data_IF_549202672955
#
_entry.id   IF_549202672955
#
_cell.length_a   1.000
_cell.length_b   1.000
_cell.length_c   1.000
_cell.angle_alpha   90.00
_cell.angle_beta   90.00
_cell.angle_gamma   90.00
#
_symmetry.space_group_name_H-M   'P 1'
#
loop_
_entity.id
_entity.type
_entity.pdbx_description
1 polymer ?
#
# COMPACT_ATOMS: atom_id res chain seq x y z
N UNK A 1 -19.70 20.78 -13.50
CA UNK A 1 -17.99 20.34 -14.85
C UNK A 1 -17.14 19.79 -14.29
N UNK A 2 -16.53 18.64 -15.48
CA UNK A 2 -15.72 17.90 -15.00
C UNK A 2 -14.15 18.52 -14.90
N UNK A 3 -13.27 18.13 -14.68
CA UNK A 3 -11.49 18.83 -14.58
C UNK A 3 -10.60 17.68 -14.58
N UNK A 4 -9.75 17.92 -15.29
CA UNK A 4 -8.55 16.94 -15.50
C UNK A 4 -7.30 17.94 -15.07
N UNK A 5 -6.45 17.86 -13.64
CA UNK A 5 -5.54 18.49 -13.15
C UNK A 5 -4.62 17.66 -12.95
N UNK A 6 -2.88 18.40 -13.99
CA UNK A 6 -2.00 17.65 -13.51
C UNK A 6 -1.27 17.80 -12.75
N UNK A 7 -0.70 16.96 -11.96
CA UNK A 7 0.84 16.97 -11.03
C UNK A 7 2.18 17.31 -11.80
N UNK A 8 2.81 18.41 -12.28
CA UNK A 8 3.87 18.78 -12.85
C UNK A 8 5.17 18.71 -11.73
N UNK A 9 5.94 17.41 -12.23
CA UNK A 9 7.13 17.13 -11.68
C UNK A 9 8.46 18.86 -11.35
N UNK A 10 8.48 19.17 -10.65
CA UNK A 10 9.16 20.34 -10.12
C UNK A 10 9.44 20.65 -8.81
N UNK A 11 10.62 21.75 -8.38
CA UNK A 11 10.73 21.50 -7.17
C UNK A 11 9.55 22.25 -6.40
N UNK A 12 8.56 22.94 -7.32
CA UNK A 12 7.57 23.69 -7.00
C UNK A 12 6.01 22.79 -6.52
N UNK A 13 5.30 23.10 -6.14
CA UNK A 13 4.13 22.09 -5.60
C UNK A 13 3.24 22.70 -7.11
N UNK A 14 3.57 22.57 -8.50
CA UNK A 14 2.61 23.12 -9.49
C UNK A 14 1.75 22.24 -9.98
N UNK A 15 0.16 22.61 -10.36
CA UNK A 15 -0.42 22.04 -10.63
C UNK A 15 -1.27 22.51 -11.94
N UNK A 16 -1.21 22.48 -12.80
CA UNK A 16 -1.71 22.91 -14.11
C UNK A 16 -3.01 21.80 -14.87
N UNK A 17 -4.16 22.90 -14.98
CA UNK A 17 -5.18 22.26 -15.63
C UNK A 17 -5.24 21.30 -17.20
N UNK A 18 -5.35 20.43 -17.49
CA UNK A 18 -5.17 20.05 -18.38
C UNK A 18 -6.46 19.89 -19.75
N UNK A 19 -7.78 19.98 -18.84
CA UNK A 19 -8.84 19.57 -19.72
C UNK A 19 -10.26 19.84 -18.72
N UNK A 20 -11.16 20.23 -19.15
CA UNK A 20 -12.44 20.92 -18.50
C UNK A 20 -13.66 19.96 -19.49
N UNK A 21 -14.49 19.54 -18.90
CA UNK A 21 -15.93 18.80 -20.03
C UNK A 21 -16.32 17.66 -19.38
N UNK A 22 -16.32 16.32 -20.10
CA UNK A 22 -17.02 15.37 -20.16
C UNK A 22 -16.52 14.37 -18.90
N UNK A 23 -17.31 13.28 -18.41
CA UNK A 23 -16.40 12.39 -17.16
C UNK A 23 -15.52 11.65 -18.13
N UNK A 24 -14.60 11.21 -17.40
CA UNK A 24 -13.74 10.28 -17.53
C UNK A 24 -13.32 9.47 -16.94
N UNK A 25 -13.90 9.24 -15.70
CA UNK A 25 -14.23 7.53 -14.56
C UNK A 25 -15.79 7.92 -14.67
N UNK A 26 -16.21 6.39 -14.11
CA UNK A 26 -17.45 6.02 -13.56
C UNK A 26 -17.03 5.75 -11.96
N UNK A 27 -17.85 5.43 -11.11
CA UNK A 27 -17.76 5.56 -9.72
C UNK A 27 -17.93 3.91 -9.97
N UNK A 28 -16.74 2.56 -9.46
CA UNK A 28 -16.75 1.74 -9.68
C UNK A 28 -18.30 1.07 -8.93
N UNK A 29 -19.06 -0.21 -8.84
CA UNK A 29 -20.10 -0.88 -7.93
C UNK A 29 -19.24 -1.59 -6.90
N UNK A 30 -17.94 -2.03 -7.26
CA UNK A 30 -17.34 -2.96 -6.25
C UNK A 30 -16.99 -1.96 -4.74
N UNK A 31 -16.74 -0.59 -4.87
CA UNK A 31 -16.39 -0.23 -3.65
C UNK A 31 -17.63 0.11 -2.63
N UNK A 32 -18.93 -0.78 -2.54
CA UNK A 32 -19.71 -1.08 -1.72
C UNK A 32 -18.79 -2.54 -0.80
N UNK A 33 -17.66 -3.07 -1.51
CA UNK A 33 -17.63 -4.49 -0.52
C UNK A 33 -16.35 -4.07 -0.15
N UNK A 34 -15.81 -2.97 0.21
CA UNK A 34 -14.35 -2.23 0.36
C UNK A 34 -13.97 -2.93 2.08
N UNK A 35 -12.73 -3.14 2.14
CA UNK A 35 -11.84 -3.44 3.20
C UNK A 35 -11.23 -2.51 3.53
N UNK A 36 -11.42 -2.15 4.69
CA UNK A 36 -10.75 -1.12 6.10
C UNK A 36 -8.78 -1.58 5.49
N UNK A 37 -8.09 -0.72 4.84
CA UNK A 37 -6.57 -0.99 4.95
C UNK A 37 -5.44 -1.32 5.93
N UNK A 38 -5.67 -2.46 5.61
CA UNK A 38 -4.77 -3.34 7.05
C UNK A 38 -3.66 -4.13 5.82
N UNK A 39 -2.39 -3.81 6.27
CA UNK A 39 -1.22 -4.49 5.82
C UNK A 39 -1.36 -6.02 5.89
N UNK A 40 -1.83 -6.40 6.30
CA UNK A 40 -1.79 -7.99 6.60
C UNK A 40 -3.08 -8.59 5.41
N UNK A 41 -4.23 -7.88 5.17
CA UNK A 41 -4.86 -8.33 4.39
C UNK A 41 -5.14 -8.04 3.06
N UNK A 42 -4.81 -9.73 2.21
CA UNK A 42 -4.83 -9.77 1.15
C UNK A 42 -6.22 -9.28 -0.13
N UNK A 43 -6.47 -8.34 -0.76
CA UNK A 43 -7.51 -7.91 -1.38
C UNK A 43 -7.83 -9.51 -2.48
N UNK A 44 -9.31 -9.66 -2.85
CA UNK A 44 -9.81 -10.38 -3.99
C UNK A 44 -9.33 -9.27 -5.34
N UNK A 45 -9.79 -9.98 -6.43
CA UNK A 45 -9.40 -8.90 -7.27
C UNK A 45 -10.43 -8.11 -7.77
N UNK A 46 -11.63 -7.92 -7.03
CA UNK A 46 -12.47 -6.80 -7.54
C UNK A 46 -12.52 -6.16 -6.12
N UNK A 47 -11.59 -6.17 -4.74
CA UNK A 47 -12.11 -5.44 -3.81
C UNK A 47 -11.02 -4.30 -4.15
N UNK A 48 -11.60 -3.27 -2.94
CA UNK A 48 -10.34 -1.90 -2.71
C UNK A 48 -10.48 -1.98 -1.17
N UNK A 49 -9.27 -1.65 -1.08
CA UNK A 49 -8.71 -0.91 0.36
C UNK A 49 -9.81 0.12 0.78
N UNK A 50 -10.25 0.70 2.02
CA UNK A 50 -10.43 2.00 2.19
C UNK A 50 -9.64 2.62 3.23
N UNK A 51 -9.39 3.76 3.34
CA UNK A 51 -9.05 4.64 4.68
C UNK A 51 -10.33 6.22 4.99
N UNK A 52 -10.87 5.75 5.88
CA UNK A 52 -12.06 6.76 6.66
C UNK A 52 -11.11 7.83 6.82
N UNK A 53 -11.43 8.90 7.06
CA UNK A 53 -11.15 10.04 7.64
C UNK A 53 -9.87 10.65 6.62
N UNK A 54 -9.53 10.98 5.70
CA UNK A 54 -8.59 10.74 4.89
C UNK A 54 -8.15 12.17 5.00
N UNK A 55 -8.99 13.45 4.60
CA UNK A 55 -8.28 14.77 4.65
C UNK A 55 -7.88 14.96 6.05
N UNK A 56 -7.98 13.81 6.97
CA UNK A 56 -7.34 14.55 8.45
C UNK A 56 -5.95 13.96 8.80
N UNK A 57 -5.37 12.87 7.67
CA UNK A 57 -4.04 12.12 7.31
C UNK A 57 -3.00 13.63 6.90
N UNK A 58 -1.64 13.23 7.45
CA UNK A 58 -0.56 13.81 7.50
C UNK A 58 0.20 13.79 6.07
N UNK A 59 -0.84 12.64 5.29
CA UNK A 59 -0.40 12.49 3.75
C UNK A 59 -1.04 12.64 2.91
N UNK A 60 -2.38 12.99 3.20
CA UNK A 60 -3.75 13.92 2.02
C UNK A 60 -3.10 15.60 1.91
N UNK A 61 -2.98 15.13 0.24
CA UNK A 61 -2.74 16.32 -0.23
C UNK A 61 -3.64 17.65 0.07
N UNK A 62 -3.40 18.88 -0.13
CA UNK A 62 -3.74 19.81 0.85
C UNK A 62 -5.52 20.47 -0.27
N UNK A 63 -5.45 19.99 -1.74
CA UNK A 63 -6.36 19.94 -2.51
C UNK A 63 -7.83 18.95 -2.33
N UNK A 64 -7.19 18.05 -1.22
CA UNK A 64 -8.48 17.63 -0.37
C UNK A 64 -9.08 17.87 0.77
N UNK A 65 -8.42 18.85 1.34
CA UNK A 65 -8.33 18.91 2.48
C UNK A 65 -9.70 20.66 2.66
N UNK A 66 -9.91 20.99 1.49
CA UNK A 66 -10.45 22.11 1.12
C UNK A 66 -11.33 22.11 0.03
N UNK A 67 -12.10 23.23 -0.56
CA UNK A 67 -13.59 23.10 -1.58
C UNK A 67 -12.33 23.26 -2.82
N UNK A 68 -13.24 22.78 -3.94
CA UNK A 68 -12.05 22.25 -5.31
C UNK A 68 -12.33 23.50 -5.53
N UNK A 69 -11.60 24.50 -6.02
CA UNK A 69 -11.69 25.50 -7.30
C UNK A 69 -10.84 25.72 -7.91
N UNK A 70 -11.50 25.48 -9.71
CA UNK A 70 -11.20 25.52 -10.42
C UNK A 70 -9.84 26.99 -11.15
N UNK A 71 -10.55 28.00 -10.54
CA UNK A 71 -9.74 29.17 -10.35
C UNK A 71 -8.11 29.48 -9.99
N UNK A 72 -8.10 28.77 -9.20
CA UNK A 72 -6.55 28.59 -8.44
C UNK A 72 -5.79 27.87 -9.37
N UNK A 73 -6.21 27.14 -10.39
CA UNK A 73 -5.50 26.32 -11.65
C UNK A 73 -5.41 27.22 -13.21
N UNK A 74 -4.29 27.35 -13.42
CA UNK A 74 -3.80 28.03 -14.65
C UNK A 74 -3.84 26.98 -15.69
N UNK A 75 -4.43 27.08 -17.14
CA UNK A 75 -4.83 26.35 -17.93
C UNK A 75 -3.16 25.86 -18.33
N UNK A 76 -3.32 24.71 -18.88
CA UNK A 76 -1.88 24.23 -19.75
C UNK A 76 -1.60 24.56 -21.08
N UNK A 77 -1.25 25.82 -21.42
CA UNK A 77 -0.94 26.27 -22.86
C UNK A 77 0.48 24.65 -23.32
N UNK A 78 1.08 24.26 -22.77
CA UNK A 78 1.91 23.52 -23.17
C UNK A 78 2.53 22.64 -22.38
N UNK A 79 2.21 21.15 -22.20
CA UNK A 79 2.79 20.49 -20.53
C UNK A 79 3.40 19.23 -21.38
N UNK A 80 4.31 19.03 -20.98
CA UNK A 80 5.60 18.37 -21.23
C UNK A 80 5.02 16.72 -20.85
N UNK A 81 4.85 15.70 -21.70
CA UNK A 81 4.47 14.66 -21.03
C UNK A 81 5.01 14.00 -19.75
N UNK A 82 6.26 13.69 -19.90
CA UNK A 82 7.07 13.46 -19.22
C UNK A 82 7.30 14.35 -18.11
N UNK A 83 6.93 15.30 -17.80
CA UNK A 83 7.27 15.70 -16.64
C UNK A 83 5.84 15.60 -15.37
N UNK A 84 4.80 14.84 -16.00
CA UNK A 84 3.61 14.45 -14.97
C UNK A 84 3.98 13.71 -14.31
N UNK A 85 3.40 13.73 -13.04
CA UNK A 85 3.59 13.00 -11.86
C UNK A 85 2.18 11.88 -11.94
N UNK A 86 1.06 12.56 -11.62
CA UNK A 86 0.17 11.98 -11.87
C UNK A 86 -0.98 12.90 -12.19
N UNK A 87 -1.90 12.34 -12.91
CA UNK A 87 -3.62 13.27 -13.40
C UNK A 87 -4.34 12.89 -12.12
N UNK A 88 -5.02 14.12 -11.75
CA UNK A 88 -6.40 14.19 -10.75
C UNK A 88 -7.94 14.56 -11.59
N UNK A 89 -8.89 13.78 -11.88
CA UNK A 89 -10.01 13.98 -12.42
C UNK A 89 -11.00 14.24 -11.20
N UNK A 90 -11.59 15.61 -11.16
CA UNK A 90 -12.08 16.26 -10.07
C UNK A 90 -13.62 16.00 -11.02
N UNK A 91 -14.79 15.40 -10.92
CA UNK A 91 -15.99 14.98 -11.26
C UNK A 91 -17.19 15.13 -9.89
N UNK A 92 -17.72 15.97 -10.09
CA UNK A 92 -18.60 16.81 -8.70
C UNK A 92 -18.00 16.97 -7.26
N UNK A 93 -18.22 15.38 -6.44
CA UNK A 93 -17.43 15.10 -5.05
C UNK A 93 -16.26 14.07 -5.22
N UNK A 94 -15.87 13.84 -6.08
CA UNK A 94 -15.40 12.59 -6.68
C UNK A 94 -14.04 12.92 -7.18
N UNK A 95 -12.92 12.34 -6.63
CA UNK A 95 -11.75 12.55 -7.06
C UNK A 95 -10.96 11.31 -7.48
N UNK A 96 -10.11 11.08 -8.57
CA UNK A 96 -9.96 9.74 -9.31
C UNK A 96 -8.50 10.26 -9.34
N UNK A 97 -7.41 9.17 -8.98
CA UNK A 97 -6.02 9.94 -9.18
C UNK A 97 -5.68 8.21 -10.40
N UNK A 98 -4.95 9.02 -11.00
CA UNK A 98 -3.84 8.10 -11.81
C UNK A 98 -2.65 8.66 -12.01
N UNK A 99 -1.54 7.79 -11.31
CA UNK A 99 0.19 8.17 -11.59
C UNK A 99 0.17 7.87 -12.94
N UNK A 100 1.35 8.52 -13.75
CA UNK A 100 1.64 8.40 -14.60
C UNK A 100 3.13 8.06 -14.83
N UNK A 101 3.08 6.40 -15.35
CA UNK A 101 4.40 6.13 -15.32
C UNK A 101 4.98 5.76 -17.29
N UNK A 102 6.33 5.63 -17.17
CA UNK A 102 6.62 5.42 -18.73
C UNK A 102 5.21 4.95 -20.00
N UNK A 103 4.74 3.76 -19.72
CA UNK A 103 3.42 3.02 -20.08
C UNK A 103 2.77 3.71 -20.69
N UNK A 104 2.42 4.95 -19.40
CA UNK A 104 0.50 5.54 -19.61
C UNK A 104 1.77 7.00 -20.98
N UNK A 105 2.27 6.96 -21.60
CA UNK A 105 2.64 7.77 -22.27
C UNK A 105 2.70 6.93 -23.43
N UNK A 106 1.57 7.34 -24.44
CA UNK A 106 2.03 6.76 -25.83
C UNK A 106 2.36 7.61 -27.07
N UNK A 107 3.12 7.13 -27.87
CA UNK A 107 3.72 7.72 -28.97
C UNK A 107 3.55 7.13 -30.59
N UNK A 108 2.53 7.14 -31.10
CA UNK A 108 2.72 6.61 -32.64
C UNK A 108 3.51 7.38 -33.46
N UNK A 109 3.91 5.99 -34.25
CA UNK A 109 4.95 6.33 -35.35
C UNK A 109 4.49 5.76 -36.39
N UNK A 110 3.94 6.60 -37.44
CA UNK A 110 3.86 6.21 -38.64
C UNK A 110 4.83 6.39 -39.91
N UNK A 111 4.84 5.23 -40.66
CA UNK A 111 5.36 5.29 -41.97
C UNK A 111 4.55 5.52 -43.51
N UNK A 112 4.68 6.49 -43.87
CA UNK A 112 3.83 7.01 -44.93
C UNK A 112 4.77 7.01 -46.37
N UNK A 113 4.25 5.45 -46.97
CA UNK A 113 4.43 5.48 -48.27
C UNK A 113 3.70 5.78 -49.32
N UNK A 114 4.70 6.91 -49.78
CA UNK A 114 4.89 7.50 -51.25
C UNK A 114 5.57 7.86 -52.51
N UNK A 115 5.82 8.55 -52.68
CA UNK A 115 6.89 8.93 -53.57
C UNK A 115 8.50 8.63 -52.94
N UNK A 116 8.32 9.17 -51.61
CA UNK A 116 9.54 9.08 -50.88
C UNK A 116 8.47 8.69 -49.08
N UNK A 117 9.86 7.67 -48.97
CA UNK A 117 9.25 7.01 -47.89
C UNK A 117 9.72 7.85 -46.51
N UNK A 118 8.31 8.58 -45.53
CA UNK A 118 8.72 9.46 -44.42
C UNK A 118 8.39 8.54 -43.21
N UNK A 119 8.82 8.59 -42.21
CA UNK A 119 8.66 8.35 -40.98
C UNK A 119 8.18 9.30 -40.00
N UNK A 120 7.13 9.61 -39.85
CA UNK A 120 5.86 10.99 -39.15
C UNK A 120 5.99 10.38 -37.59
N UNK A 121 6.63 11.22 -36.61
CA UNK A 121 6.48 10.85 -35.20
C UNK A 121 5.17 11.70 -34.60
N UNK A 122 4.13 10.81 -34.53
CA UNK A 122 2.72 11.33 -33.98
C UNK A 122 3.01 12.60 -32.64
N UNK A 123 2.19 13.29 -32.34
CA UNK A 123 1.81 13.87 -30.97
C UNK A 123 2.31 12.42 -29.47
N UNK A 124 3.15 12.86 -28.32
CA UNK A 124 2.82 12.02 -27.11
C UNK A 124 1.55 12.32 -26.55
N UNK A 125 0.97 10.98 -26.47
CA UNK A 125 -0.47 11.33 -25.46
C UNK A 125 -0.69 10.56 -24.11
N UNK A 126 -1.46 10.71 -23.21
CA UNK A 126 -1.08 10.36 -21.62
C UNK A 126 -2.54 9.26 -22.16
N UNK A 127 -2.19 8.10 -21.86
CA UNK A 127 -3.07 7.35 -22.03
C UNK A 127 -3.94 7.00 -20.38
N UNK A 128 -5.27 7.32 -20.32
CA UNK A 128 -6.20 7.34 -19.50
C UNK A 128 -6.32 5.66 -19.42
N UNK A 129 -6.23 5.32 -17.68
CA UNK A 129 -6.53 3.92 -17.61
C UNK A 129 -8.19 3.80 -17.34
N UNK A 130 -8.87 2.40 -17.60
CA UNK A 130 -10.34 2.58 -17.36
C UNK A 130 -10.40 2.50 -15.83
N UNK A 131 -9.28 2.04 -15.11
CA UNK A 131 -9.24 2.01 -13.60
C UNK A 131 -8.41 3.07 -13.08
N UNK A 132 -8.62 3.57 -11.91
CA UNK A 132 -7.88 4.75 -11.73
C UNK A 132 -6.97 3.94 -10.05
N UNK A 133 -5.93 4.66 -10.07
CA UNK A 133 -5.20 3.90 -9.09
C UNK A 133 -5.75 4.13 -7.77
N UNK A 134 -6.29 5.50 -7.57
CA UNK A 134 -7.01 5.69 -6.18
C UNK A 134 -8.33 6.51 -6.34
N UNK A 135 -9.57 6.62 -5.92
CA UNK A 135 -10.81 7.10 -5.61
C UNK A 135 -10.42 7.72 -4.27
N UNK A 136 -10.77 9.26 -4.10
CA UNK A 136 -11.15 10.01 -3.36
C UNK A 136 -13.21 10.36 -3.02
N UNK A 137 -13.65 9.96 -1.81
CA UNK A 137 -15.01 10.54 -2.00
C UNK A 137 -15.22 11.45 -1.45
N UNK A 138 -15.32 12.86 -1.14
CA UNK A 138 -15.18 14.07 -0.67
C UNK A 138 -16.22 13.80 0.74
N UNK A 139 -17.57 13.64 0.32
CA UNK A 139 -18.35 13.45 0.97
C UNK A 139 -18.71 12.85 1.79
N UNK A 140 -17.93 11.50 2.35
CA UNK A 140 -17.76 10.43 2.80
C UNK A 140 -16.39 10.62 3.92
N UNK A 141 -15.67 11.21 3.56
CA UNK A 141 -14.30 11.46 3.67
C UNK A 141 -13.36 10.47 3.71
N UNK A 142 -13.62 9.66 2.50
CA UNK A 142 -12.81 7.89 1.94
C UNK A 142 -11.98 7.93 1.27
N UNK A 143 -10.59 7.69 1.23
CA UNK A 143 -9.67 7.04 -0.34
C UNK A 143 -9.91 5.55 0.24
N UNK A 144 -9.86 5.02 -1.66
CA UNK A 144 -10.05 3.75 -1.91
C UNK A 144 -9.28 3.78 -2.77
N UNK A 145 -8.64 2.56 -3.02
CA UNK A 145 -7.31 2.12 -3.47
C UNK A 145 -7.35 0.81 -3.50
N UNK A 146 -6.29 -0.16 -4.27
CA UNK A 146 -6.17 -1.43 -4.71
C UNK A 146 -4.57 -1.80 -4.28
N UNK A 147 -3.66 -0.68 -4.41
CA UNK A 147 -2.38 -1.11 -3.79
C UNK A 147 -1.42 0.18 -3.68
N UNK A 148 -1.22 -0.31 -2.48
CA UNK A 148 -0.33 0.77 -1.70
C UNK A 148 0.61 1.79 -2.26
N UNK A 149 1.30 1.32 -2.97
CA UNK A 149 2.90 1.27 -3.56
C UNK A 149 2.64 2.13 -4.99
N UNK A 150 1.24 1.97 -5.63
CA UNK A 150 1.23 2.46 -6.73
C UNK A 150 0.36 4.64 -6.21
N UNK A 151 0.32 4.44 -4.87
CA UNK A 151 -0.64 5.31 -4.54
C UNK A 151 0.54 6.40 -3.55
N UNK A 152 1.63 5.56 -3.13
CA UNK A 152 2.38 6.55 -2.32
C UNK A 152 3.45 7.38 -2.86
N UNK A 153 3.41 7.58 -4.46
CA UNK A 153 3.67 8.52 -4.73
C UNK A 153 3.01 9.80 -5.07
N UNK A 154 1.56 9.84 -5.25
CA UNK A 154 0.42 10.56 -4.99
C UNK A 154 0.57 11.35 -3.66
N UNK A 155 0.45 10.49 -2.58
CA UNK A 155 0.53 10.77 -1.02
C UNK A 155 1.28 10.51 -0.57
N UNK A 156 2.27 11.51 -0.10
CA UNK A 156 3.73 10.76 0.37
C UNK A 156 3.26 10.94 1.74
N UNK A 157 4.18 9.98 2.17
CA UNK A 157 4.27 9.50 3.75
C UNK A 157 3.21 8.55 4.02
N UNK A 158 2.41 7.59 3.08
CA UNK A 158 0.87 7.35 3.28
C UNK A 158 1.99 5.99 3.58
N UNK A 159 3.63 5.53 2.96
CA UNK A 159 4.02 4.05 3.56
C UNK A 159 4.05 3.69 5.14
N UNK A 160 3.99 5.12 5.81
CA UNK A 160 3.58 5.10 7.20
C UNK A 160 2.95 3.78 7.92
N UNK A 161 1.59 4.09 6.98
CA UNK A 161 0.87 2.56 7.14
C UNK A 161 1.36 1.71 7.14
N UNK A 162 2.46 1.36 6.19
CA UNK A 162 3.21 0.07 6.20
C UNK A 162 4.60 0.13 7.01
N UNK A 163 4.42 0.36 7.93
CA UNK A 163 5.65 0.51 8.83
C UNK A 163 6.72 -0.30 8.49
N UNK A 164 7.86 -0.14 8.20
CA UNK A 164 9.00 -0.73 8.95
C UNK A 164 9.68 -0.58 9.87
N UNK A 165 9.90 -1.67 10.94
CA UNK A 165 11.14 -1.67 11.64
C UNK A 165 12.25 -1.30 11.52
N UNK A 166 12.62 0.32 12.76
CA UNK A 166 14.20 0.83 12.60
C UNK A 166 14.65 -0.32 12.43
N UNK A 167 16.01 -0.30 12.33
CA UNK A 167 17.19 -1.24 13.33
C UNK A 167 17.14 -0.95 14.39
N UNK A 168 16.80 -0.04 15.27
CA UNK A 168 16.70 0.01 16.65
C UNK A 168 15.92 -0.86 17.57
N UNK A 169 14.55 -0.49 16.64
CA UNK A 169 13.23 -1.52 16.84
C UNK A 169 13.53 -2.53 16.60
N UNK A 170 14.24 -3.40 15.58
CA UNK A 170 14.42 -4.41 15.06
C UNK A 170 15.61 -5.14 16.34
N UNK A 171 16.64 -4.22 16.57
CA UNK A 171 17.12 -4.81 17.50
C UNK A 171 16.52 -5.06 19.01
N UNK A 172 15.88 -3.89 19.58
CA UNK A 172 14.99 -4.08 20.27
C UNK A 172 13.99 -5.26 20.69
N UNK A 173 13.24 -5.41 19.73
CA UNK A 173 12.41 -7.19 19.20
C UNK A 173 13.69 -8.35 19.13
N UNK A 174 14.02 -8.07 18.98
CA UNK A 174 15.42 -9.62 18.42
C UNK A 174 15.87 -9.90 20.06
N UNK A 175 16.01 -8.30 21.19
CA UNK A 175 16.21 -8.58 22.71
C UNK A 175 15.48 -8.92 23.34
N UNK A 176 14.19 -9.45 23.06
CA UNK A 176 13.08 -10.12 23.97
C UNK A 176 13.64 -11.06 24.56
N UNK A 177 13.33 -11.10 25.61
CA UNK A 177 13.18 -12.54 26.78
C UNK A 177 13.10 -14.11 25.98
N UNK A 178 12.02 -13.81 25.01
CA UNK A 178 11.84 -15.54 24.46
C UNK A 178 12.47 -15.40 23.14
N UNK A 179 13.76 -14.95 22.81
CA UNK A 179 14.38 -14.95 21.67
C UNK A 179 15.78 -15.19 21.66
N UNK A 180 16.25 -15.84 21.44
CA UNK A 180 18.07 -16.50 21.24
C UNK A 180 18.44 -16.34 20.19
N UNK A 181 19.10 -15.61 19.49
CA UNK A 181 19.70 -16.08 18.07
C UNK A 181 20.82 -16.81 18.19
N UNK A 182 20.94 -17.58 17.18
CA UNK A 182 22.08 -18.15 16.63
C UNK A 182 23.17 -17.58 16.42
N UNK A 183 24.04 -17.47 16.24
CA UNK A 183 25.44 -16.36 16.14
C UNK A 183 25.67 -16.47 14.36
N UNK A 184 25.16 -17.14 13.38
CA UNK A 184 24.76 -16.74 12.34
C UNK A 184 23.83 -15.58 11.68
N UNK A 185 22.53 -15.23 12.87
CA UNK A 185 21.79 -14.58 12.36
C UNK A 185 21.54 -13.26 13.30
N UNK A 186 21.93 -12.18 12.78
CA UNK A 186 21.52 -10.86 13.56
C UNK A 186 20.33 -9.86 12.82
N UNK A 187 20.71 -8.46 13.21
CA UNK A 187 19.90 -7.89 12.80
C UNK A 187 19.92 -7.14 11.36
N UNK A 188 21.13 -6.89 10.86
CA UNK A 188 21.26 -6.67 9.92
C UNK A 188 21.26 -8.05 8.56
N UNK A 189 20.85 -9.34 8.91
CA UNK A 189 20.58 -10.24 7.98
C UNK A 189 18.70 -9.82 8.13
N UNK A 190 18.03 -8.97 9.32
CA UNK A 190 16.58 -8.88 8.74
C UNK A 190 16.25 -8.76 8.04
N UNK A 191 15.58 -9.13 6.85
CA UNK A 191 15.38 -8.73 5.49
C UNK A 191 13.98 -7.54 5.83
N UNK A 192 13.52 -7.07 4.98
CA UNK A 192 12.28 -6.05 4.74
C UNK A 192 11.38 -6.40 5.50
N UNK A 193 11.21 -7.95 4.79
CA UNK A 193 9.44 -8.51 4.92
C UNK A 193 9.21 -8.78 6.58
N UNK A 194 10.60 -8.87 7.10
CA UNK A 194 10.64 -9.46 8.58
C UNK A 194 10.44 -8.24 9.31
N UNK A 195 11.01 -7.31 8.78
CA UNK A 195 11.11 -5.58 9.61
C UNK A 195 9.66 -5.23 9.85
N UNK A 196 9.26 -5.42 8.57
CA UNK A 196 7.55 -5.21 8.39
C UNK A 196 6.81 -6.08 9.32
N UNK A 197 6.64 -7.25 9.66
CA UNK A 197 6.21 -8.22 10.89
C UNK A 197 6.25 -7.61 12.40
N UNK A 198 7.75 -7.24 12.00
CA UNK A 198 8.58 -6.81 13.60
C UNK A 198 8.07 -5.87 14.06
N UNK A 199 7.54 -5.13 13.15
CA UNK A 199 6.92 -3.32 13.71
C UNK A 199 5.36 -3.86 14.17
N UNK A 200 4.55 -4.76 13.22
CA UNK A 200 3.47 -5.04 13.96
C UNK A 200 3.14 -6.12 14.97
N UNK A 201 4.03 -7.13 15.05
CA UNK A 201 4.25 -8.12 16.63
C UNK A 201 5.07 -7.30 17.62
N UNK A 202 5.55 -5.88 17.49
CA UNK A 202 5.66 -4.72 18.34
C UNK A 202 4.45 -4.48 19.09
N UNK A 203 3.73 -3.86 18.44
CA UNK A 203 2.36 -3.67 18.47
C UNK A 203 1.84 -4.62 19.27
N UNK A 204 1.36 -5.72 19.02
CA UNK A 204 0.61 -6.71 19.16
C UNK A 204 1.09 -7.06 20.60
N UNK A 205 2.90 -7.34 21.00
CA UNK A 205 3.02 -7.45 22.17
C UNK A 205 2.65 -6.62 23.18
N UNK A 206 2.57 -5.32 22.70
CA UNK A 206 2.53 -4.07 23.83
C UNK A 206 1.24 -4.48 24.40
N UNK A 207 0.15 -4.83 23.76
CA UNK A 207 -1.34 -5.00 24.51
C UNK A 207 -1.39 -5.99 25.12
N UNK A 208 -0.08 -7.02 25.10
CA UNK A 208 -0.18 -8.16 25.75
C UNK A 208 0.13 -8.50 27.02
N UNK A 209 -0.84 -9.08 28.28
CA UNK A 209 -0.05 -9.05 29.42
C UNK A 209 0.57 -10.12 29.56
N UNK A 210 1.46 -10.34 30.63
CA UNK A 210 2.82 -11.21 30.61
C UNK A 210 2.20 -12.94 30.47
N UNK A 211 0.70 -12.63 30.70
CA UNK A 211 -0.19 -14.07 30.68
C UNK A 211 -0.44 -14.71 29.22
N UNK A 212 -0.67 -13.27 28.80
CA UNK A 212 -0.95 -13.79 26.98
C UNK A 212 0.15 -14.15 26.12
N UNK A 213 1.63 -12.92 26.32
CA UNK A 213 2.87 -13.62 25.60
C UNK A 213 3.03 -15.17 26.09
N UNK A 214 2.95 -15.63 27.34
CA UNK A 214 3.47 -17.19 27.44
C UNK A 214 2.23 -18.08 26.43
N UNK A 215 1.54 -17.65 26.54
CA UNK A 215 -0.14 -18.11 25.63
C UNK A 215 0.34 -18.39 24.18
N UNK A 216 0.97 -17.09 23.72
CA UNK A 216 1.20 -16.71 22.59
C UNK A 216 2.68 -18.06 22.14
N UNK A 217 3.65 -17.83 22.92
CA UNK A 217 4.85 -18.64 23.00
C UNK A 217 4.87 -20.40 22.75
N UNK A 218 3.75 -20.89 23.67
CA UNK A 218 2.96 -22.14 23.72
C UNK A 218 2.53 -22.67 22.43
N UNK A 219 1.31 -21.53 22.14
CA UNK A 219 0.87 -21.65 20.75
C UNK A 219 1.42 -21.71 19.50
N UNK A 220 2.70 -20.72 19.51
CA UNK A 220 3.57 -21.24 18.10
C UNK A 220 4.51 -22.19 18.15
N UNK A 221 4.74 -22.76 19.68
CA UNK A 221 5.61 -24.20 19.58
C UNK A 221 4.46 -25.02 19.11
N UNK A 222 3.22 -25.56 19.34
CA UNK A 222 2.40 -26.22 19.08
C UNK A 222 2.55 -26.64 17.65
N UNK A 223 1.86 -25.06 17.26
CA UNK A 223 1.51 -25.25 16.28
C UNK A 223 2.81 -25.16 14.48
N UNK A 224 3.74 -25.18 14.95
CA UNK A 224 4.73 -25.29 14.51
C UNK A 224 6.29 -25.57 15.38
N UNK A 225 6.40 -27.21 15.57
CA UNK A 225 7.31 -27.58 16.57
C UNK A 225 8.73 -27.57 15.58
N UNK A 226 8.76 -27.71 14.28
CA UNK A 226 10.21 -27.37 13.77
C UNK A 226 10.87 -26.21 14.13
N UNK A 227 10.61 -24.93 14.81
CA UNK A 227 11.11 -23.84 15.06
C UNK A 227 11.73 -24.12 16.73
N UNK A 228 13.33 -24.66 17.15
CA UNK A 228 13.49 -24.91 18.31
C UNK A 228 12.76 -24.27 20.01
N UNK A 229 12.20 -25.02 20.49
CA UNK A 229 11.33 -23.71 21.64
C UNK A 229 12.42 -24.73 22.53
N UNK A 230 12.55 -23.88 23.46
CA UNK A 230 13.17 -24.51 25.28
C UNK A 230 12.04 -24.22 26.27
N UNK A 231 11.84 -25.17 26.62
CA UNK A 231 10.17 -24.81 27.26
C UNK A 231 10.59 -24.40 28.59
N UNK A 232 11.80 -24.92 29.35
CA UNK A 232 12.05 -24.72 30.38
C UNK A 232 12.30 -22.99 30.71
N UNK A 233 13.30 -22.94 29.37
CA UNK A 233 13.34 -21.23 29.60
C UNK A 233 12.56 -20.47 28.92
N UNK A 234 11.54 -20.96 28.06
CA UNK A 234 10.34 -20.25 27.22
C UNK A 234 10.99 -19.56 25.95
N UNK A 235 12.13 -19.53 25.38
CA UNK A 235 12.90 -19.69 24.49
C UNK A 235 13.26 -19.94 23.03
N UNK A 236 12.60 -19.24 22.30
CA UNK A 236 12.75 -19.56 20.62
C UNK A 236 14.20 -19.13 20.09
N UNK A 237 15.02 -20.24 19.28
CA UNK A 237 15.95 -20.09 18.95
C UNK A 237 16.16 -20.08 17.47
N UNK A 238 16.65 -18.84 16.99
CA UNK A 238 16.07 -17.88 15.92
C UNK A 238 17.65 -18.48 14.89
N UNK A 239 17.83 -18.85 13.75
CA UNK A 239 18.84 -19.02 13.28
C UNK A 239 18.69 -18.30 11.71
N UNK A 240 17.51 -18.32 11.10
CA UNK A 240 17.55 -17.57 9.97
C UNK A 240 16.01 -16.76 9.82
N UNK A 241 15.80 -16.37 8.52
CA UNK A 241 14.77 -15.56 7.97
C UNK A 241 13.40 -16.26 7.85
N UNK A 242 13.61 -17.19 7.41
CA UNK A 242 12.56 -18.38 7.81
C UNK A 242 12.11 -18.28 9.25
N UNK A 243 12.73 -18.77 10.01
CA UNK A 243 12.14 -19.05 11.19
C UNK A 243 11.99 -17.79 11.93
N UNK A 244 12.24 -17.00 12.23
CA UNK A 244 12.14 -15.44 12.30
C UNK A 244 10.70 -15.36 11.86
N UNK A 245 10.06 -15.79 10.04
CA UNK A 245 9.16 -15.12 9.57
C UNK A 245 8.11 -16.21 10.76
N UNK A 246 7.98 -17.71 10.53
CA UNK A 246 7.65 -18.40 11.70
C UNK A 246 6.77 -17.87 12.91
N UNK A 247 8.17 -17.52 13.85
CA UNK A 247 7.71 -16.89 15.24
C UNK A 247 6.73 -15.72 14.84
N UNK A 248 6.84 -14.56 13.97
CA UNK A 248 6.10 -13.64 13.52
C UNK A 248 4.45 -14.04 13.49
N UNK A 249 4.31 -14.72 12.28
CA UNK A 249 2.97 -15.52 12.31
C UNK A 249 2.46 -16.07 13.57
N UNK A 250 3.61 -17.00 14.23
CA UNK A 250 2.79 -17.19 15.59
C UNK A 250 2.15 -15.98 16.67
N UNK A 251 2.96 -14.70 16.61
CA UNK A 251 2.80 -13.87 17.38
C UNK A 251 1.71 -13.20 17.33
N UNK A 252 1.03 -13.55 15.51
CA UNK A 252 0.05 -12.63 14.68
C UNK A 252 -1.23 -13.43 15.17
N UNK A 253 -0.60 -14.46 15.49
CA UNK A 253 -1.81 -15.73 15.55
C UNK A 253 -2.25 -16.37 14.50
N UNK A 254 -1.84 -15.90 13.33
CA UNK A 254 -2.01 -16.58 11.94
C UNK A 254 -2.34 -18.27 11.49
N UNK A 255 -1.80 -18.98 12.62
CA UNK A 255 -1.91 -20.48 12.59
C UNK A 255 -3.42 -20.61 13.33
N UNK A 256 -3.72 -22.37 12.38
CA UNK A 256 -5.02 -22.79 12.49
C UNK A 256 -5.34 -23.99 12.07
N UNK A 257 -6.41 -24.59 12.65
CA UNK A 257 -6.67 -26.06 12.38
C UNK A 257 -7.49 -26.12 11.57
N UNK A 258 -7.95 -26.68 10.57
CA UNK A 258 -9.50 -27.05 9.99
C UNK A 258 -10.41 -27.99 10.61
N UNK A 259 -11.40 -27.58 10.87
CA UNK A 259 -12.53 -28.49 11.48
C UNK A 259 -12.64 -29.28 11.17
N UNK A 260 -12.49 -29.88 9.73
CA UNK A 260 -12.85 -31.11 9.34
C UNK A 260 -11.49 -32.10 8.94
N UNK A 261 -10.81 -31.46 7.87
CA UNK A 261 -9.59 -32.10 7.88
C UNK A 261 -8.38 -32.52 9.22
N UNK A 262 -8.20 -31.82 10.31
CA UNK A 262 -7.74 -31.14 11.17
C UNK A 262 -6.33 -31.14 10.63
N UNK A 263 -6.31 -30.47 9.45
CA UNK A 263 -4.67 -30.00 8.76
C UNK A 263 -4.79 -28.65 9.34
N UNK A 264 -2.98 -28.56 9.61
CA UNK A 264 -2.56 -27.02 10.45
C UNK A 264 -2.17 -26.17 9.22
N UNK A 265 -2.54 -25.39 9.21
CA UNK A 265 -2.39 -23.94 7.93
C UNK A 265 -2.39 -22.80 8.69
N UNK A 266 -1.87 -22.24 7.77
CA UNK A 266 -1.17 -20.32 8.29
C UNK A 266 -2.13 -19.89 7.14
N UNK A 267 -3.07 -18.82 7.96
CA UNK A 267 -3.34 -17.46 7.59
C UNK A 267 -3.12 -16.41 6.60
N UNK A 268 -2.70 -16.29 5.58
CA UNK A 268 -1.96 -15.16 4.50
C UNK A 268 -2.56 -13.82 5.02
N UNK A 269 -3.60 -13.47 5.04
CA UNK A 269 -4.29 -12.51 5.44
C UNK A 269 -5.40 -12.94 7.11
N UNK A 270 -5.33 -11.16 7.99
CA UNK A 270 -6.31 -11.37 8.92
C UNK A 270 -7.39 -10.30 8.72
N UNK A 271 -8.87 -10.79 9.20
CA UNK A 271 -9.63 -10.14 8.86
C UNK A 271 -10.29 -10.60 10.63
N UNK A 272 -10.66 -9.63 11.38
CA UNK A 272 -11.58 -9.40 12.35
C UNK A 272 -13.21 -9.46 12.01
N UNK A 273 -13.52 -11.18 12.48
CA UNK A 273 -15.48 -10.91 12.45
C UNK A 273 -16.06 -9.97 13.61
N UNK A 274 -16.66 -9.17 13.24
CA UNK A 274 -17.80 -8.91 14.19
C UNK A 274 -18.59 -9.68 14.66
#
# INVERSE_FOLDING_TARGET
>A
MNHVIAKIRSRENIFEKLYSGDRIYELPTELRGTVEYNPETILEEDDWYKIDQFSSTAYAIEVLKKDFNTVEYDEANRVRTESVEYIMSVQDNVYYFQRILKHSIMMKKRITLGDTIRLDQGEKSIVINSTPDAIYVKDDDILYFKKLSTISPIFKGIDELYREATEEETKEFLRNDFIELEDSYGVEKVKKSNRKRIAMAMDTLSSFTPKDKQKILKYTHEYYPALKYEEKKKVFTIGSEEEMKYLLWGIEQRYYTTPVTNERRVANSIMQLE
#
